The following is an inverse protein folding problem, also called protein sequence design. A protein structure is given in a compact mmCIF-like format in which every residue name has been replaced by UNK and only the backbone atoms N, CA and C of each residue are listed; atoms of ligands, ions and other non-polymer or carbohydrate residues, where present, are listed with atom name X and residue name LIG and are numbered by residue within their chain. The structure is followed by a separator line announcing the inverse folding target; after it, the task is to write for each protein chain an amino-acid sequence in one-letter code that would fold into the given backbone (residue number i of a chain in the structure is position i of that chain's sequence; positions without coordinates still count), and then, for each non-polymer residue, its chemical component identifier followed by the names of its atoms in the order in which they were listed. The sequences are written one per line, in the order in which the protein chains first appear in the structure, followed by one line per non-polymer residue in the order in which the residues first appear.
data_IF_786230405941
#
_entry.id   IF_786230405941
#
_cell.length_a   1.000
_cell.length_b   1.000
_cell.length_c   1.000
_cell.angle_alpha   90.00
_cell.angle_beta   90.00
_cell.angle_gamma   90.00
#
_symmetry.space_group_name_H-M   'P 1'
#
loop_
_entity.id
_entity.type
_entity.pdbx_description
1 polymer ?
#
# COMPACT_ATOMS: atom_id res chain seq x y z
N UNK A 1 10.88 -0.05 12.15
CA UNK A 1 10.67 -1.25 11.32
C UNK A 1 11.79 -1.49 11.24
N UNK A 2 13.01 -2.69 10.85
CA UNK A 2 13.79 -2.82 10.20
C UNK A 2 13.91 -2.64 8.86
N UNK A 3 15.63 -1.78 8.91
CA UNK A 3 15.86 -0.98 7.77
C UNK A 3 15.75 -1.54 6.48
N UNK A 4 16.20 -2.53 6.14
CA UNK A 4 16.06 -3.52 5.04
C UNK A 4 14.06 -3.56 4.86
N UNK A 5 13.39 -4.00 5.76
CA UNK A 5 11.76 -3.88 5.21
C UNK A 5 11.54 -2.21 5.34
N UNK A 6 12.10 -0.97 5.72
CA UNK A 6 12.30 -0.28 5.57
C UNK A 6 12.21 0.04 3.75
N UNK A 7 13.06 -0.04 3.24
CA UNK A 7 14.08 -0.18 2.05
C UNK A 7 13.04 -0.62 1.20
N UNK A 8 12.64 -1.55 1.33
CA UNK A 8 11.85 -2.50 0.29
C UNK A 8 10.75 -2.56 0.29
N UNK A 9 9.76 -1.58 1.51
CA UNK A 9 8.53 -1.41 1.18
C UNK A 9 8.50 0.18 0.69
N UNK A 10 9.18 1.23 1.17
CA UNK A 10 9.75 2.43 0.16
C UNK A 10 9.44 2.17 -1.22
N UNK A 11 10.45 1.19 -1.70
CA UNK A 11 11.22 0.96 -2.99
C UNK A 11 9.32 0.60 -3.59
N UNK A 12 8.75 -0.28 -3.27
CA UNK A 12 7.69 -1.11 -3.85
C UNK A 12 6.74 -0.04 -3.79
N UNK A 13 6.24 0.73 -2.42
CA UNK A 13 5.36 1.45 -2.68
C UNK A 13 5.24 2.77 -3.44
N UNK A 14 6.64 3.37 -3.79
CA UNK A 14 7.31 4.28 -4.72
C UNK A 14 6.73 3.40 -6.37
N UNK A 15 6.58 2.19 -6.07
CA UNK A 15 6.84 1.79 -7.94
C UNK A 15 5.08 1.61 -7.97
N UNK A 16 4.17 1.40 -7.32
CA UNK A 16 3.07 0.68 -7.31
C UNK A 16 2.45 2.47 -7.20
N UNK A 17 2.66 3.84 -6.70
CA UNK A 17 2.18 5.00 -7.27
C UNK A 17 2.56 5.32 -8.84
N UNK A 18 3.68 5.32 -8.97
CA UNK A 18 3.98 5.37 -10.59
C UNK A 18 2.90 4.25 -11.35
N UNK A 19 2.49 3.27 -10.85
CA UNK A 19 1.44 2.57 -11.51
C UNK A 19 0.41 2.91 -11.90
N UNK A 20 -0.34 3.10 -9.73
CA UNK A 20 -1.41 3.82 -10.10
C UNK A 20 -1.67 5.62 -11.26
N UNK A 21 -0.38 6.01 -11.09
CA UNK A 21 0.21 7.41 -12.47
C UNK A 21 -0.62 7.15 -13.49
N UNK A 22 -0.14 5.64 -14.00
CA UNK A 22 -0.89 5.31 -15.82
C UNK A 22 -1.92 4.55 -15.70
N UNK A 23 -2.78 4.65 -14.50
CA UNK A 23 -3.93 3.90 -14.31
C UNK A 23 -5.03 4.19 -15.92
N UNK A 24 -4.75 5.13 -16.82
CA UNK A 24 -5.79 5.99 -17.61
C UNK A 24 -5.27 4.25 -18.96
N UNK A 25 -4.24 3.75 -18.25
CA UNK A 25 -3.72 2.95 -19.87
C UNK A 25 -3.53 1.57 -18.87
N UNK A 26 -3.32 1.21 -17.98
CA UNK A 26 -3.18 -0.29 -17.26
C UNK A 26 -4.97 -0.48 -16.55
N UNK A 27 -5.63 0.98 -16.18
CA UNK A 27 -6.57 0.32 -15.48
C UNK A 27 -6.72 -0.14 -14.09
N UNK A 28 -5.52 0.26 -13.40
CA UNK A 28 -5.68 -0.02 -11.74
C UNK A 28 -5.04 1.27 -11.17
N UNK A 29 -6.39 1.49 -10.63
CA UNK A 29 -6.80 2.72 -9.94
C UNK A 29 -6.15 2.24 -8.01
N UNK A 30 -6.28 3.34 -7.28
CA UNK A 30 -5.58 3.36 -5.85
C UNK A 30 -6.46 1.78 -5.44
N UNK A 31 -7.52 1.86 -5.38
CA UNK A 31 -8.17 0.50 -4.90
C UNK A 31 -7.72 -0.77 -5.33
N UNK A 32 -7.80 -1.06 -6.88
CA UNK A 32 -7.12 -2.39 -7.10
C UNK A 32 -6.21 -2.79 -7.02
N UNK A 33 -4.79 -1.57 -6.70
CA UNK A 33 -3.62 -2.29 -5.86
C UNK A 33 -3.62 -2.79 -4.99
N UNK A 34 -4.83 -1.91 -3.96
CA UNK A 34 -4.84 -2.16 -2.53
C UNK A 34 -5.65 -3.21 -2.15
N UNK A 35 -6.89 -3.98 -3.17
CA UNK A 35 -7.28 -5.21 -2.82
C UNK A 35 -6.36 -6.17 -3.07
N UNK A 36 -5.27 -5.89 -4.41
CA UNK A 36 -3.84 -7.21 -4.46
C UNK A 36 -3.39 -7.05 -3.50
N UNK A 37 -2.77 -6.21 -3.13
CA UNK A 37 -1.53 -5.59 -2.33
C UNK A 37 -1.55 -5.83 -0.68
N UNK A 38 -2.92 -5.59 -0.13
CA UNK A 38 -3.41 -5.48 1.23
C UNK A 38 -3.30 -6.43 1.96
N UNK A 39 -3.61 -7.78 1.48
CA UNK A 39 -3.41 -9.12 1.97
C UNK A 39 -1.84 -9.45 2.08
N UNK A 40 -1.15 -9.15 0.70
CA UNK A 40 0.62 -9.53 0.88
C UNK A 40 1.53 -8.01 1.96
N UNK A 41 0.61 -7.59 2.21
CA UNK A 41 1.72 -6.19 2.65
C UNK A 41 1.33 -5.99 4.13
N UNK A 42 0.10 -6.29 4.72
CA UNK A 42 -0.50 -6.37 6.26
C UNK A 42 -0.79 -7.64 6.41
N UNK A 43 -1.01 -8.30 7.97
CA UNK A 43 -1.15 -8.98 8.13
C UNK A 43 -2.08 -9.01 9.32
N UNK A 44 -3.12 -8.17 9.27
CA UNK A 44 -4.42 -8.48 10.31
C UNK A 44 -4.63 -9.24 11.20
N UNK A 45 -4.31 -9.57 12.15
CA UNK A 45 -4.84 -10.66 13.28
C UNK A 45 -4.99 -10.31 14.48
N UNK A 46 -6.55 -9.26 14.20
CA UNK A 46 -7.17 -8.72 15.03
C UNK A 46 -8.65 -9.47 15.30
N UNK A 47 -8.92 -9.69 16.58
CA UNK A 47 -10.37 -10.26 16.98
C UNK A 47 -11.57 -9.20 16.46
N UNK A 48 -12.18 -9.41 15.31
CA UNK A 48 -12.94 -8.72 14.67
C UNK A 48 -13.73 -9.32 13.32
N UNK A 49 -14.58 -8.72 12.84
CA UNK A 49 -15.32 -9.67 11.56
C UNK A 49 -14.40 -9.51 10.16
N UNK A 50 -13.97 -10.72 9.78
CA UNK A 50 -12.93 -10.65 8.67
C UNK A 50 -13.44 -9.28 7.25
N UNK A 51 -14.77 -9.33 7.16
CA UNK A 51 -14.76 -8.14 6.19
C UNK A 51 -14.26 -6.52 6.95
N UNK A 52 -14.01 -6.60 8.20
CA UNK A 52 -13.84 -5.21 8.24
C UNK A 52 -12.13 -4.90 8.05
N UNK A 53 -11.62 -6.32 8.71
CA UNK A 53 -10.22 -6.24 8.84
C UNK A 53 -9.59 -6.16 7.26
N UNK A 54 -10.51 -6.54 6.20
CA UNK A 54 -10.27 -6.62 4.68
C UNK A 54 -10.23 -4.97 4.51
N UNK A 55 -11.58 -4.19 5.09
CA UNK A 55 -11.45 -3.33 4.27
C UNK A 55 -10.47 -1.83 4.95
N UNK A 56 -10.15 -2.04 6.69
CA UNK A 56 -9.20 -0.99 7.30
C UNK A 56 -8.25 -1.54 6.30
N UNK A 57 -7.68 -2.83 5.90
CA UNK A 57 -6.04 -3.36 5.51
C UNK A 57 -6.23 -2.26 4.11
N UNK A 58 -7.20 -2.69 3.41
CA UNK A 58 -7.31 -2.00 1.53
C UNK A 58 -7.55 -0.38 2.22
N UNK A 59 -8.10 0.19 2.75
CA UNK A 59 -7.76 1.63 3.14
C UNK A 59 -6.38 1.67 3.67
N UNK A 60 -5.66 1.39 4.67
CA UNK A 60 -4.50 1.62 4.83
C UNK A 60 -3.11 1.53 3.81
N UNK A 61 -3.25 0.45 3.09
CA UNK A 61 -2.56 0.35 1.77
C UNK A 61 -2.93 1.48 0.83
N UNK A 62 -3.93 1.55 0.44
CA UNK A 62 -4.63 3.01 -0.27
C UNK A 62 -4.06 4.27 0.19
N UNK A 63 -4.03 4.51 1.39
CA UNK A 63 -3.33 5.52 2.03
C UNK A 63 -1.50 5.81 2.23
N UNK A 64 -1.14 4.44 2.24
CA UNK A 64 -0.02 4.10 2.20
C UNK A 64 0.92 4.70 0.31
N UNK A 65 0.21 4.08 -0.27
CA UNK A 65 0.71 4.35 -1.72
C UNK A 65 0.08 5.71 -2.42
N UNK A 66 -0.83 6.52 -1.85
CA UNK A 66 -1.40 7.70 -2.42
C UNK A 66 -0.29 8.82 -1.65
N UNK A 67 0.25 8.30 -0.72
CA UNK A 67 1.18 9.66 0.42
C UNK A 67 2.57 9.50 0.33
N UNK A 68 2.98 8.11 -0.25
CA UNK A 68 4.07 7.79 -0.52
C UNK A 68 5.31 9.18 -0.30
N UNK A 69 4.98 9.78 -1.19
CA UNK A 69 5.92 11.10 -1.47
C UNK A 69 5.73 11.54 -0.31
N UNK A 70 5.35 11.71 0.86
CA UNK A 70 5.47 12.41 1.94
C UNK A 70 6.23 11.11 2.91
N UNK A 71 5.00 10.29 3.20
CA UNK A 71 5.81 9.23 3.73
C UNK A 71 6.84 8.67 4.07
N UNK A 72 7.86 8.44 2.56
CA UNK A 72 9.11 8.27 2.53
C UNK A 72 10.41 9.52 2.08
N UNK A 73 10.16 10.77 2.75
CA UNK A 73 10.66 12.18 2.26
C UNK A 73 12.26 11.99 2.82
N UNK A 74 12.09 11.53 3.83
CA UNK A 74 13.22 11.74 5.14
C UNK A 74 14.71 10.96 5.02
N UNK A 75 14.25 9.85 4.40
CA UNK A 75 15.26 8.95 3.97
C UNK A 75 15.86 9.08 2.60
N UNK A 76 16.86 10.21 2.35
CA UNK A 76 17.79 9.77 0.87
C UNK A 76 19.02 9.36 1.16
#
# INVERSE_FOLDING_TARGET
MPIESYCTIKFLVQHLRRVHENQSVNRMPLKNLAVVFGPTLLRCHHAGNEEQQMREMIDTVEFIIQQSHILFADYS
#
